data_IF_637081792872
#
_entry.id   IF_637081792872
#
_cell.length_a   1.000
_cell.length_b   1.000
_cell.length_c   1.000
_cell.angle_alpha   90.00
_cell.angle_beta   90.00
_cell.angle_gamma   90.00
#
_symmetry.space_group_name_H-M   'P 1'
#
loop_
_entity.id
_entity.type
_entity.pdbx_description
1 polymer ?
#
# COMPACT_ATOMS: atom_id res chain seq x y z
N UNK A 1 6.98 -3.56 -6.10
CA UNK A 1 6.38 -2.85 -5.63
C UNK A 1 6.27 -4.45 -4.12
N UNK A 2 5.98 -4.24 -2.66
CA UNK A 2 5.37 -5.09 -1.69
C UNK A 2 4.38 -4.88 -0.90
N UNK A 3 3.88 -5.80 -0.87
CA UNK A 3 2.90 -5.64 0.68
C UNK A 3 4.00 -5.80 2.01
N UNK A 4 3.40 -4.68 2.68
CA UNK A 4 4.52 -4.07 3.98
C UNK A 4 4.03 -4.87 5.33
N UNK A 5 2.64 -4.80 5.41
CA UNK A 5 1.82 -5.94 6.81
C UNK A 5 0.65 -6.38 6.61
N UNK A 6 0.53 -7.22 7.52
CA UNK A 6 -0.92 -7.92 7.90
C UNK A 6 -0.43 -9.14 7.11
N UNK A 7 -1.88 -9.89 6.76
CA UNK A 7 -2.07 -11.44 6.26
C UNK A 7 -0.71 -11.76 5.40
N UNK A 8 -0.48 -10.69 3.97
CA UNK A 8 -0.21 -10.96 3.01
C UNK A 8 1.53 -10.07 2.76
N UNK A 9 2.17 -10.03 4.29
CA UNK A 9 3.16 -9.63 4.49
C UNK A 9 4.34 -10.14 3.23
N UNK A 10 5.13 -9.19 3.00
CA UNK A 10 6.27 -9.48 2.09
C UNK A 10 6.29 -10.05 0.70
N UNK A 11 4.65 -9.94 0.18
CA UNK A 11 4.29 -10.50 -1.05
C UNK A 11 4.93 -9.50 -2.05
N UNK A 12 5.55 -9.96 -3.16
CA UNK A 12 5.67 -8.96 -4.33
C UNK A 12 4.96 -8.89 -5.15
N UNK A 13 4.59 -7.85 -5.38
CA UNK A 13 3.32 -7.24 -6.46
C UNK A 13 4.28 -6.82 -7.68
N UNK A 14 3.43 -7.63 -9.06
CA UNK A 14 3.82 -7.22 -10.43
C UNK A 14 3.33 -5.42 -10.20
N UNK A 15 4.10 -4.70 -11.20
CA UNK A 15 4.03 -3.47 -11.01
C UNK A 15 3.82 -3.09 -12.58
N UNK A 16 2.92 -2.15 -12.96
CA UNK A 16 3.14 -1.35 -14.40
C UNK A 16 4.36 -0.89 -14.42
N UNK A 17 4.83 -1.25 -16.17
CA UNK A 17 6.61 -0.95 -16.60
C UNK A 17 6.16 -0.01 -17.38
N UNK A 18 7.36 1.09 -17.19
CA UNK A 18 7.09 2.54 -17.32
C UNK A 18 7.55 3.96 -16.46
N UNK A 19 7.95 4.78 -17.18
CA UNK A 19 8.88 5.66 -16.38
C UNK A 19 7.70 6.49 -15.94
N UNK A 20 6.80 6.88 -16.42
CA UNK A 20 5.67 7.93 -16.06
C UNK A 20 4.94 7.63 -14.92
N UNK A 21 4.95 5.96 -14.05
CA UNK A 21 4.63 5.90 -12.58
C UNK A 21 5.47 6.52 -12.09
N UNK A 22 4.63 7.57 -10.91
CA UNK A 22 4.93 8.09 -9.83
C UNK A 22 4.90 6.76 -8.69
N UNK A 23 6.31 6.63 -8.49
CA UNK A 23 6.45 5.54 -7.43
C UNK A 23 5.73 6.13 -6.07
N UNK A 24 4.83 5.57 -5.53
CA UNK A 24 4.92 5.62 -4.19
C UNK A 24 5.86 4.83 -3.25
N UNK A 25 6.88 5.43 -2.72
CA UNK A 25 7.76 4.63 -1.62
C UNK A 25 7.30 3.83 -0.62
N UNK A 26 7.73 2.93 -0.19
CA UNK A 26 7.81 1.75 1.35
C UNK A 26 7.19 2.68 2.70
N UNK A 27 7.95 3.51 2.27
CA UNK A 27 8.03 4.47 4.15
C UNK A 27 6.86 5.49 3.99
N UNK A 28 6.40 5.64 2.52
CA UNK A 28 4.73 6.53 2.53
C UNK A 28 4.41 6.05 2.64
N UNK A 29 3.47 4.51 2.49
CA UNK A 29 2.97 3.51 2.46
C UNK A 29 2.83 3.43 4.10
N UNK A 30 3.68 3.26 4.68
CA UNK A 30 4.26 2.72 5.99
C UNK A 30 3.64 3.46 6.99
N UNK A 31 3.94 4.87 7.02
CA UNK A 31 3.62 5.90 7.22
C UNK A 31 2.17 6.47 7.21
N UNK A 32 1.57 5.98 6.23
CA UNK A 32 0.29 6.39 6.28
C UNK A 32 -0.63 5.12 6.75
N UNK A 33 -0.27 3.76 6.78
CA UNK A 33 -0.56 2.63 7.43
C UNK A 33 -0.91 2.65 8.98
N UNK A 34 0.32 3.67 9.23
CA UNK A 34 0.62 3.34 10.57
C UNK A 34 -0.35 4.51 11.43
N UNK A 35 -0.49 5.54 10.85
CA UNK A 35 -1.86 6.67 11.33
C UNK A 35 -3.17 6.09 11.06
N UNK A 36 -3.56 5.64 9.87
CA UNK A 36 -4.48 4.43 9.32
C UNK A 36 -4.95 3.52 10.63
N UNK A 37 -3.73 2.80 11.91
CA UNK A 37 -4.10 1.84 12.29
C UNK A 37 -4.96 0.58 12.95
N UNK A 38 -5.59 2.05 14.22
CA UNK A 38 -7.13 1.63 14.42
C UNK A 38 -8.14 1.93 13.62
N UNK A 39 -8.22 2.28 12.57
CA UNK A 39 -9.50 2.39 11.87
C UNK A 39 -9.72 1.15 10.50
N UNK A 40 -8.58 0.82 10.28
CA UNK A 40 -8.62 -0.34 9.33
C UNK A 40 -9.13 -1.78 9.54
N UNK A 41 -9.37 -2.16 11.32
CA UNK A 41 -9.96 -3.21 11.13
C UNK A 41 -11.45 -3.41 10.99
N UNK A 42 -11.85 -3.92 10.35
CA UNK A 42 -13.51 -3.79 9.54
C UNK A 42 -13.93 -2.56 8.24
N UNK A 43 -12.87 -1.80 8.13
CA UNK A 43 -13.56 -0.74 7.58
C UNK A 43 -13.82 -1.20 5.59
N UNK A 44 -14.52 -0.42 5.19
CA UNK A 44 -14.73 -0.77 3.62
C UNK A 44 -13.58 0.64 2.96
N UNK A 45 -12.50 0.14 2.43
CA UNK A 45 -11.50 0.98 1.63
C UNK A 45 -11.58 0.91 0.40
N UNK A 46 -11.48 1.93 -0.03
CA UNK A 46 -11.58 2.93 -1.33
C UNK A 46 -10.08 3.30 -1.71
N UNK A 47 -9.60 2.58 -3.36
CA UNK A 47 -8.46 3.66 -3.19
C UNK A 47 -8.96 3.74 -5.30
N UNK A 48 -9.17 5.13 -5.19
CA UNK A 48 -9.99 6.02 -6.17
C UNK A 48 -8.94 5.80 -7.70
N UNK A 49 -7.70 5.49 -7.92
CA UNK A 49 -6.63 5.44 -8.67
C UNK A 49 -5.80 4.53 -9.01
N UNK A 50 -6.18 3.03 -8.01
CA UNK A 50 -5.36 1.81 -8.04
C UNK A 50 -4.83 0.98 -9.45
#
# INVERSE_FOLDING_TARGET
MRVIGGEFRSRRLKSLPGPAMRPTPDMLRETLFNVLAPRIPGCTFVDAYA
#
